data_IF_271990542909
#
_entry.id   IF_271990542909
#
_cell.length_a   1.000
_cell.length_b   1.000
_cell.length_c   1.000
_cell.angle_alpha   90.00
_cell.angle_beta   90.00
_cell.angle_gamma   90.00
#
_symmetry.space_group_name_H-M   'P 1'
#
loop_
_entity.id
_entity.type
_entity.pdbx_description
1 polymer ?
#
# COMPACT_ATOMS: atom_id res chain seq x y z
N UNK A 1 -21.27 66.19 -13.68
CA UNK A 1 -19.70 66.70 -13.34
C UNK A 1 -19.28 65.50 -12.25
N UNK A 2 -18.40 64.76 -11.97
CA UNK A 2 -17.76 64.01 -10.75
C UNK A 2 -18.36 63.11 -9.79
N UNK A 3 -18.12 61.70 -9.70
CA UNK A 3 -18.63 60.62 -8.96
C UNK A 3 -18.30 60.39 -7.37
N UNK A 4 -18.71 59.66 -6.59
CA UNK A 4 -17.62 58.82 -6.06
C UNK A 4 -18.56 57.44 -5.66
N UNK A 5 -17.27 56.71 -5.99
CA UNK A 5 -17.23 55.02 -5.41
C UNK A 5 -17.84 54.58 -4.28
N UNK A 6 -18.02 53.52 -3.76
CA UNK A 6 -18.06 52.46 -2.12
C UNK A 6 -18.87 51.04 -2.71
N UNK A 7 -17.61 49.99 -3.01
CA UNK A 7 -17.88 49.28 -2.65
C UNK A 7 -18.96 48.56 -1.59
N UNK A 8 -19.99 47.31 -1.90
CA UNK A 8 -20.09 46.33 -1.01
C UNK A 8 -20.31 44.89 -1.41
N UNK A 9 -19.17 43.80 -1.74
CA UNK A 9 -19.58 42.63 -1.20
C UNK A 9 -20.33 41.91 -0.42
N UNK A 10 -21.37 41.27 -0.97
CA UNK A 10 -22.49 40.59 -0.56
C UNK A 10 -23.50 39.71 -1.22
N UNK A 11 -23.98 38.47 -1.05
CA UNK A 11 -23.52 37.50 -0.01
C UNK A 11 -24.64 36.19 -0.43
N UNK A 12 -24.38 35.07 -0.17
CA UNK A 12 -25.45 33.86 -0.12
C UNK A 12 -26.06 33.28 -1.55
N UNK A 13 -25.51 31.92 -2.12
CA UNK A 13 -26.22 30.75 -1.40
C UNK A 13 -27.22 30.12 -2.61
N UNK A 14 -27.80 28.79 -2.62
CA UNK A 14 -27.56 27.95 -2.65
C UNK A 14 -27.30 26.83 -4.09
N UNK A 15 -26.34 26.06 -4.79
CA UNK A 15 -26.69 24.86 -4.13
C UNK A 15 -28.05 24.02 -5.06
N UNK A 16 -27.25 22.94 -6.02
CA UNK A 16 -28.01 21.76 -6.44
C UNK A 16 -27.34 21.62 -7.81
N UNK A 17 -26.72 20.19 -8.14
CA UNK A 17 -26.64 18.93 -7.20
C UNK A 17 -25.57 17.88 -8.47
N UNK A 18 -23.86 18.11 -7.68
CA UNK A 18 -23.91 16.87 -9.08
C UNK A 18 -22.65 16.73 -7.56
N UNK A 19 -22.66 15.48 -7.25
CA UNK A 19 -22.05 14.76 -6.24
C UNK A 19 -20.49 14.03 -6.95
N UNK A 20 -19.31 14.77 -6.72
CA UNK A 20 -17.99 14.33 -6.82
C UNK A 20 -18.30 13.06 -5.64
N UNK A 21 -18.04 11.91 -6.70
CA UNK A 21 -18.34 10.50 -5.57
C UNK A 21 -17.04 11.05 -4.92
N UNK A 22 -17.06 10.78 -3.56
CA UNK A 22 -15.17 10.39 -3.08
C UNK A 22 -14.66 8.91 -3.18
N UNK A 23 -14.38 9.23 -4.74
CA UNK A 23 -13.70 8.14 -4.63
C UNK A 23 -12.22 8.40 -4.03
N UNK A 24 -11.96 8.19 -2.27
CA UNK A 24 -10.90 8.84 -1.98
C UNK A 24 -11.23 7.67 -1.03
N UNK A 25 -10.27 6.41 -2.29
CA UNK A 25 -9.86 5.37 -1.04
C UNK A 25 -8.27 5.94 -1.06
N UNK A 26 -8.48 7.10 0.41
CA UNK A 26 -7.88 7.71 1.26
C UNK A 26 -6.84 6.42 1.72
N UNK A 27 -6.50 5.61 2.01
CA UNK A 27 -5.22 5.26 2.22
C UNK A 27 -4.23 6.20 2.91
N UNK A 28 -4.70 6.76 4.32
CA UNK A 28 -4.34 7.30 5.49
C UNK A 28 -3.30 6.99 5.60
N UNK A 29 -2.04 7.44 4.98
CA UNK A 29 -0.44 7.26 5.49
C UNK A 29 -0.31 8.37 5.76
N UNK A 30 -0.90 8.46 7.12
CA UNK A 30 0.03 9.70 8.10
C UNK A 30 0.12 9.28 9.15
N UNK A 31 1.07 7.85 9.40
CA UNK A 31 1.12 7.78 10.45
C UNK A 31 2.92 7.84 10.12
N UNK A 32 3.77 8.57 10.71
CA UNK A 32 5.14 8.54 11.88
C UNK A 32 6.11 7.48 11.20
N UNK A 33 7.10 8.56 11.58
CA UNK A 33 8.81 7.66 11.03
C UNK A 33 9.39 6.48 12.00
N UNK A 34 8.27 5.31 12.12
CA UNK A 34 8.80 3.99 12.67
C UNK A 34 8.20 3.12 11.40
N UNK A 35 8.35 3.75 10.42
CA UNK A 35 7.80 2.53 8.91
C UNK A 35 9.21 2.61 8.22
N UNK A 36 10.09 3.03 8.77
CA UNK A 36 11.17 3.34 7.22
C UNK A 36 11.74 1.73 7.21
N UNK A 37 11.93 0.87 8.07
CA UNK A 37 11.94 -0.70 7.85
C UNK A 37 11.62 -1.27 7.17
N UNK A 38 10.12 -1.22 7.79
CA UNK A 38 9.03 -1.72 6.71
C UNK A 38 8.54 -1.38 5.55
N UNK A 39 8.60 -0.02 5.19
CA UNK A 39 8.22 0.35 3.86
C UNK A 39 9.76 0.25 2.96
N UNK A 40 11.14 0.00 3.42
CA UNK A 40 12.12 -0.59 2.28
C UNK A 40 12.11 -2.18 2.27
N UNK A 41 11.49 -2.71 3.15
CA UNK A 41 11.07 -4.11 2.94
C UNK A 41 9.84 -4.34 2.17
N UNK A 42 8.72 -3.82 2.04
CA UNK A 42 7.63 -3.74 1.37
C UNK A 42 8.13 -3.13 0.01
N UNK A 43 8.98 -2.18 -0.69
CA UNK A 43 9.62 -1.67 -1.79
C UNK A 43 10.50 -2.50 -2.09
N UNK A 44 11.43 -3.82 -1.76
CA UNK A 44 12.03 -4.82 -1.98
C UNK A 44 11.39 -5.78 -2.42
N UNK A 45 10.20 -5.90 -1.78
CA UNK A 45 9.41 -7.19 -1.69
C UNK A 45 8.36 -7.00 -2.87
N UNK A 46 7.80 -5.93 -3.10
CA UNK A 46 7.04 -4.87 -4.48
C UNK A 46 7.70 -5.19 -5.60
N UNK A 47 9.34 -4.94 -5.47
CA UNK A 47 9.80 -4.90 -6.34
C UNK A 47 9.97 -5.87 -7.28
N UNK A 48 9.96 -7.18 -6.98
CA UNK A 48 9.80 -8.52 -7.70
C UNK A 48 8.79 -8.41 -8.20
N UNK A 49 8.84 -8.82 -9.81
CA UNK A 49 7.68 -8.79 -10.34
C UNK A 49 7.45 -10.04 -9.80
N UNK A 50 7.98 -11.65 -9.61
CA UNK A 50 7.46 -12.55 -9.86
C UNK A 50 6.73 -13.03 -8.35
N UNK A 51 6.41 -11.73 -7.52
CA UNK A 51 5.39 -12.20 -6.54
C UNK A 51 4.70 -11.35 -6.05
N UNK A 52 3.46 -11.86 -6.22
CA UNK A 52 2.42 -11.13 -6.21
C UNK A 52 1.76 -11.01 -5.31
N UNK A 53 1.59 -9.75 -4.35
CA UNK A 53 1.18 -9.79 -3.19
C UNK A 53 -0.33 -9.34 -3.15
N UNK A 54 -1.39 -10.61 -2.56
CA UNK A 54 -3.04 -10.27 -2.72
C UNK A 54 -3.38 -9.34 -1.05
N UNK A 55 -2.15 -9.75 -0.39
CA UNK A 55 -1.97 -8.92 0.90
C UNK A 55 -0.67 -9.12 1.86
N UNK A 56 -0.52 -8.19 1.96
CA UNK A 56 1.11 -7.79 2.63
C UNK A 56 0.78 -7.29 4.04
N UNK A 57 1.14 -7.46 4.89
CA UNK A 57 1.53 -6.71 6.09
C UNK A 57 2.63 -7.23 6.90
N UNK A 58 3.04 -6.50 6.84
CA UNK A 58 4.40 -6.44 7.85
C UNK A 58 4.64 -5.57 8.84
N UNK A 59 5.29 -6.57 9.99
CA UNK A 59 5.19 -5.74 11.45
C UNK A 59 6.54 -6.07 11.62
N UNK A 60 7.06 -4.91 12.01
CA UNK A 60 8.62 -4.89 13.04
C UNK A 60 8.70 -5.62 14.25
N UNK A 61 9.16 -6.40 14.21
CA UNK A 61 9.81 -7.47 15.18
C UNK A 61 11.49 -6.99 16.18
N UNK A 62 11.80 -7.42 17.33
CA UNK A 62 13.36 -7.08 17.76
C UNK A 62 13.93 -8.15 16.53
N UNK A 63 15.08 -6.98 16.02
CA UNK A 63 16.23 -7.54 15.02
C UNK A 63 15.45 -8.15 13.90
N UNK A 64 14.21 -7.79 13.90
CA UNK A 64 13.25 -8.11 12.48
C UNK A 64 12.49 -7.71 12.02
N UNK A 65 11.66 -7.85 11.10
CA UNK A 65 10.23 -8.35 10.74
C UNK A 65 9.71 -9.10 10.62
N UNK A 66 8.66 -9.83 10.68
CA UNK A 66 7.13 -10.85 10.32
C UNK A 66 6.71 -10.11 9.22
N UNK A 67 6.52 -11.36 8.45
CA UNK A 67 5.81 -10.82 7.01
C UNK A 67 4.62 -11.84 7.22
N UNK A 68 3.16 -11.17 6.77
CA UNK A 68 1.95 -11.56 7.22
C UNK A 68 1.22 -11.76 5.95
N UNK A 69 0.09 -12.82 5.58
CA UNK A 69 -0.68 -12.26 4.45
C UNK A 69 -0.58 -13.65 3.74
N UNK A 70 -1.36 -13.41 1.44
CA UNK A 70 -1.05 -14.11 0.89
C UNK A 70 -0.13 -13.57 -0.58
N UNK A 71 0.55 -14.29 -1.04
CA UNK A 71 1.51 -14.49 -2.00
C UNK A 71 1.07 -15.40 -2.84
N UNK A 72 1.29 -14.83 -4.29
CA UNK A 72 1.14 -15.86 -5.39
C UNK A 72 2.19 -15.71 -5.99
N UNK A 73 3.14 -16.76 -5.42
CA UNK A 73 4.60 -17.23 -6.35
C UNK A 73 4.68 -17.71 -7.86
N UNK A 74 5.07 -17.31 -8.43
CA UNK A 74 5.82 -18.15 -9.55
C UNK A 74 6.41 -19.57 -9.57
N UNK A 75 6.97 -20.45 -10.21
CA UNK A 75 7.53 -22.05 -10.08
C UNK A 75 8.90 -21.34 -9.73
N UNK A 76 9.72 -20.31 -10.19
CA UNK A 76 11.06 -19.55 -10.14
C UNK A 76 11.03 -18.38 -9.80
N UNK A 77 9.99 -18.18 -8.04
CA UNK A 77 10.18 -16.85 -7.71
C UNK A 77 10.74 -16.79 -6.60
N UNK A 78 11.47 -15.81 -6.48
CA UNK A 78 13.05 -15.59 -5.47
C UNK A 78 12.51 -16.02 -3.87
N UNK A 79 13.04 -16.46 -2.90
CA UNK A 79 12.87 -16.56 -1.60
C UNK A 79 12.30 -15.24 -0.84
N UNK A 80 11.36 -15.10 -0.57
CA UNK A 80 10.51 -13.83 0.10
C UNK A 80 11.36 -13.80 1.14
N UNK A 81 11.88 -14.37 2.44
CA UNK A 81 13.05 -14.20 3.14
C UNK A 81 14.70 -13.74 2.73
N UNK A 82 14.77 -14.27 1.82
CA UNK A 82 15.76 -13.57 1.62
C UNK A 82 16.02 -12.07 0.83
N UNK A 83 14.97 -12.05 0.39
CA UNK A 83 14.58 -10.42 -0.32
C UNK A 83 14.46 -9.59 1.24
N UNK A 84 13.57 -10.11 2.16
CA UNK A 84 13.57 -8.82 3.12
C UNK A 84 14.80 -8.87 3.94
N UNK A 85 15.97 -10.22 3.97
CA UNK A 85 17.10 -9.85 4.17
C UNK A 85 17.97 -8.86 4.11
N UNK A 86 17.99 -8.67 2.54
CA UNK A 86 18.62 -7.83 1.70
C UNK A 86 18.64 -6.42 2.39
N UNK A 87 17.73 -6.06 3.02
CA UNK A 87 16.71 -4.89 3.66
C UNK A 87 18.16 -4.74 4.69
N UNK A 88 19.20 -3.56 4.62
CA UNK A 88 19.63 -3.13 5.87
C UNK A 88 18.88 -2.74 6.91
N UNK A 89 18.95 -3.51 8.84
CA UNK A 89 18.43 -3.66 9.95
C UNK A 89 17.41 -4.27 9.94
N UNK A 90 17.58 -5.83 9.41
CA UNK A 90 16.69 -7.07 9.47
C UNK A 90 17.61 -8.07 9.36
N UNK A 91 18.01 -8.74 10.97
CA UNK A 91 18.67 -9.83 10.97
C UNK A 91 17.63 -10.81 11.30
N UNK A 92 16.38 -10.92 11.38
CA UNK A 92 15.38 -11.52 11.37
C UNK A 92 14.05 -11.47 10.66
N UNK A 93 13.91 -12.13 9.64
CA UNK A 93 12.58 -12.44 9.29
C UNK A 93 12.12 -13.44 10.05
N UNK A 94 10.59 -13.13 9.95
CA UNK A 94 9.89 -14.23 10.67
C UNK A 94 8.29 -14.27 9.12
N UNK A 95 8.79 -15.30 8.46
CA UNK A 95 7.46 -15.08 7.48
C UNK A 95 6.59 -16.35 7.73
N UNK A 96 5.24 -15.73 7.12
CA UNK A 96 4.00 -15.91 7.41
C UNK A 96 3.34 -15.90 6.35
N UNK A 97 3.57 -15.97 5.29
CA UNK A 97 3.03 -15.82 4.02
C UNK A 97 2.42 -16.88 3.49
N UNK A 98 1.09 -17.19 3.37
CA UNK A 98 0.61 -18.01 2.12
C UNK A 98 0.87 -17.69 1.42
N UNK A 99 1.39 -19.04 0.56
CA UNK A 99 1.46 -19.31 -1.18
C UNK A 99 0.13 -19.83 -1.52
N UNK A 100 -0.70 -18.88 -2.26
CA UNK A 100 -1.44 -18.97 -3.13
C UNK A 100 -1.14 -19.30 -4.51
N UNK A 101 -1.20 -20.68 -4.92
CA UNK A 101 -0.79 -21.17 -5.92
C UNK A 101 -2.61 -21.46 -6.92
N UNK A 102 -2.63 -20.75 -7.95
CA UNK A 102 -4.32 -20.93 -8.44
C UNK A 102 -3.94 -22.55 -8.85
N UNK A 103 -4.71 -23.25 -8.72
CA UNK A 103 -4.94 -24.39 -9.12
C UNK A 103 -5.64 -24.35 -10.66
N UNK A 104 -5.13 -25.02 -11.65
CA UNK A 104 -5.81 -25.02 -12.92
C UNK A 104 -6.67 -26.42 -12.37
N UNK A 105 -7.59 -26.23 -12.15
CA UNK A 105 -8.77 -27.08 -12.30
C UNK A 105 -8.59 -27.95 -13.66
N UNK A 106 -7.93 -28.76 -13.98
CA UNK A 106 -7.95 -29.56 -15.28
C UNK A 106 -9.83 -29.39 -15.41
N UNK A 107 -9.87 -28.24 -16.99
CA UNK A 107 -11.37 -28.38 -17.81
C UNK A 107 -11.67 -29.95 -18.23
N UNK A 108 -12.55 -30.40 -17.67
CA UNK A 108 -12.83 -31.87 -17.87
C UNK A 108 -13.86 -31.96 -19.78
N UNK A 109 -13.32 -32.45 -19.75
CA UNK A 109 -13.16 -32.43 -21.54
C UNK A 109 -14.70 -33.33 -21.88
#
# INVERSE_FOLDING_TARGET
MKRPQTRKVSRRRRAATAQPAPSQTGYTDVLDRPHELELKVRHELLSESRLHFCSLVIHRIDEGVCLEGIVQAEEDAPDVCGLAQRVEGVERVVNRLVVHRPHRVPVKG
#
